data_IF_601763000423
#
_entry.id   IF_601763000423
#
_cell.length_a   1.000
_cell.length_b   1.000
_cell.length_c   1.000
_cell.angle_alpha   90.00
_cell.angle_beta   90.00
_cell.angle_gamma   90.00
#
_symmetry.space_group_name_H-M   'P 1'
#
loop_
_entity.id
_entity.type
_entity.pdbx_description
1 polymer ?
#
# COMPACT_ATOMS: atom_id res chain seq x y z
N UNK A 1 -2.11 -7.18 28.54
CA UNK A 1 -3.12 -8.11 28.80
C UNK A 1 -3.94 -9.39 28.17
N UNK A 2 -3.83 -9.17 27.42
CA UNK A 2 -4.80 -10.46 26.36
C UNK A 2 -3.96 -11.99 25.90
N UNK A 3 -2.38 -11.98 26.68
CA UNK A 3 -1.48 -12.89 26.95
C UNK A 3 -2.47 -13.96 27.74
N UNK A 4 -2.49 -13.60 28.95
CA UNK A 4 -2.67 -13.97 29.85
C UNK A 4 -4.35 -13.97 30.53
N UNK A 5 -5.00 -12.65 29.94
CA UNK A 5 -6.22 -12.50 30.53
C UNK A 5 -6.96 -11.98 29.40
N UNK A 6 -8.87 -12.36 29.53
CA UNK A 6 -9.48 -12.53 28.37
C UNK A 6 -10.79 -11.41 29.20
N UNK A 7 -11.10 -10.60 28.67
CA UNK A 7 -12.08 -9.52 28.96
C UNK A 7 -13.45 -10.16 28.79
N UNK A 8 -14.69 -9.65 29.26
CA UNK A 8 -15.47 -10.39 29.40
C UNK A 8 -16.63 -9.89 28.11
N UNK A 9 -16.03 -9.60 27.06
CA UNK A 9 -16.97 -9.42 25.82
C UNK A 9 -15.58 -9.32 25.10
N UNK A 10 -15.56 -9.45 23.17
CA UNK A 10 -15.20 -9.14 22.83
C UNK A 10 -14.31 -8.59 22.17
N UNK A 11 -14.40 -7.09 22.98
CA UNK A 11 -13.45 -5.78 22.54
C UNK A 11 -12.12 -6.54 23.34
N UNK A 12 -11.57 -6.43 21.96
CA UNK A 12 -9.75 -6.93 22.07
C UNK A 12 -9.09 -5.53 22.18
N UNK A 13 -9.20 -4.79 21.94
CA UNK A 13 -8.56 -3.09 22.03
C UNK A 13 -8.79 -2.26 22.57
N UNK A 14 -8.79 -2.31 24.12
CA UNK A 14 -8.58 -1.54 25.10
C UNK A 14 -7.59 -0.09 25.41
N UNK A 15 -8.09 0.65 25.61
CA UNK A 15 -7.39 2.05 26.35
C UNK A 15 -6.95 1.21 27.91
N UNK A 16 -5.62 1.82 28.45
CA UNK A 16 -5.25 1.84 29.80
C UNK A 16 -6.31 1.97 30.96
N UNK A 17 -6.87 2.80 30.73
CA UNK A 17 -8.07 3.14 31.92
C UNK A 17 -9.02 1.70 31.76
N UNK A 18 -9.31 1.92 30.34
CA UNK A 18 -10.76 0.60 30.25
C UNK A 18 -10.28 -0.67 30.75
N UNK A 19 -8.89 -0.86 30.49
CA UNK A 19 -7.88 -2.15 30.91
C UNK A 19 -8.31 -2.49 32.65
N UNK A 20 -7.37 -0.93 33.06
CA UNK A 20 -7.50 -0.86 34.97
C UNK A 20 -8.90 -1.11 35.35
N UNK A 21 -10.14 -0.54 35.20
CA UNK A 21 -11.61 -1.02 35.08
C UNK A 21 -12.03 -2.24 34.69
N UNK A 22 -11.69 -2.89 33.77
CA UNK A 22 -11.82 -4.60 33.54
C UNK A 22 -11.34 -5.18 34.11
N UNK A 23 -10.02 -5.50 34.26
CA UNK A 23 -9.43 -6.21 34.80
C UNK A 23 -9.35 -6.87 35.99
N UNK A 24 -9.68 -8.05 35.79
CA UNK A 24 -9.90 -8.97 37.26
C UNK A 24 -8.87 -10.12 37.10
N UNK A 25 -8.95 -10.80 38.57
CA UNK A 25 -8.09 -11.99 38.75
C UNK A 25 -8.56 -13.13 37.77
N UNK A 26 -9.87 -13.79 38.57
CA UNK A 26 -11.03 -14.18 37.68
C UNK A 26 -10.50 -14.33 35.86
N UNK A 27 -10.04 -13.40 35.33
CA UNK A 27 -10.30 -13.49 34.25
C UNK A 27 -8.80 -13.76 33.29
N UNK A 28 -7.83 -14.54 34.72
CA UNK A 28 -6.81 -14.86 33.96
C UNK A 28 -7.08 -16.03 33.73
N UNK A 29 -6.19 -16.68 32.43
CA UNK A 29 -6.11 -18.31 32.30
C UNK A 29 -4.74 -18.83 33.31
N UNK A 30 -5.21 -20.43 33.09
CA UNK A 30 -4.38 -21.08 33.84
C UNK A 30 -3.64 -21.54 33.17
N UNK A 31 -3.63 -21.67 31.63
CA UNK A 31 -2.95 -22.14 30.47
C UNK A 31 -1.78 -21.71 30.23
N UNK A 32 -0.97 -22.43 29.84
CA UNK A 32 0.82 -21.36 29.02
C UNK A 32 0.07 -20.10 28.16
N UNK A 33 0.04 -19.27 27.94
CA UNK A 33 0.43 -18.20 26.91
C UNK A 33 1.59 -17.99 25.96
N UNK A 34 1.59 -18.57 24.78
CA UNK A 34 1.75 -18.86 23.83
C UNK A 34 1.73 -16.95 23.24
N UNK A 35 2.89 -16.29 23.11
CA UNK A 35 2.83 -15.50 22.58
C UNK A 35 2.60 -15.42 20.94
N UNK A 36 1.66 -14.60 20.23
CA UNK A 36 1.57 -14.25 18.86
C UNK A 36 1.69 -13.29 18.31
N UNK A 37 2.73 -13.11 17.22
CA UNK A 37 3.42 -11.81 16.66
C UNK A 37 2.82 -11.77 16.23
N UNK A 38 1.90 -12.74 14.82
CA UNK A 38 1.12 -12.31 14.19
C UNK A 38 -0.04 -11.22 14.76
N UNK A 39 -0.54 -11.65 15.52
CA UNK A 39 -1.57 -10.82 16.54
C UNK A 39 -0.82 -9.59 17.23
N UNK A 40 0.09 -9.54 17.35
CA UNK A 40 1.03 -8.27 18.19
C UNK A 40 1.07 -7.17 16.76
N UNK A 41 1.58 -7.93 15.97
CA UNK A 41 1.51 -7.35 14.29
C UNK A 41 0.21 -6.28 13.83
N UNK A 42 -0.82 -7.37 14.22
CA UNK A 42 -2.02 -6.82 13.51
C UNK A 42 -2.69 -5.56 14.70
N UNK A 43 -2.65 -5.90 16.28
CA UNK A 43 -2.73 -4.51 16.90
C UNK A 43 -2.05 -3.42 16.82
N UNK A 44 -0.92 -3.59 15.99
CA UNK A 44 0.39 -2.79 16.16
C UNK A 44 -0.38 -1.62 14.98
N UNK A 45 -0.19 -2.28 13.80
CA UNK A 45 -0.91 -2.12 12.40
C UNK A 45 -2.74 -1.06 13.14
N UNK A 46 -3.42 -1.64 13.68
CA UNK A 46 -3.94 -0.89 14.19
C UNK A 46 -4.07 0.70 14.94
N UNK A 47 -3.26 0.66 15.68
CA UNK A 47 -2.73 1.80 16.39
C UNK A 47 -1.76 2.67 15.08
N UNK A 48 -0.87 2.12 14.44
CA UNK A 48 -0.62 2.84 13.17
C UNK A 48 -1.51 3.66 12.28
N UNK A 49 -2.45 2.90 11.72
CA UNK A 49 -3.65 3.68 11.27
C UNK A 49 -4.67 4.35 11.81
N UNK A 50 -4.26 4.34 13.21
CA UNK A 50 -5.00 5.71 13.97
C UNK A 50 -4.44 7.14 13.84
N UNK A 51 -3.17 7.20 13.16
CA UNK A 51 -2.45 8.23 13.68
C UNK A 51 -2.88 9.14 12.46
N UNK A 52 -2.79 10.60 12.50
CA UNK A 52 -2.78 11.41 11.54
C UNK A 52 -1.53 10.93 10.45
N UNK A 53 -1.37 11.57 9.18
CA UNK A 53 -0.28 11.02 8.41
C UNK A 53 0.84 12.27 8.93
N UNK A 54 0.79 13.48 9.49
CA UNK A 54 1.82 14.18 9.96
C UNK A 54 2.57 13.43 11.15
N UNK A 55 1.39 12.84 11.88
CA UNK A 55 1.84 11.83 13.33
C UNK A 55 2.94 10.69 12.54
N UNK A 56 2.47 10.36 11.87
CA UNK A 56 3.22 9.16 11.28
C UNK A 56 4.38 9.18 10.75
N UNK A 57 4.08 10.49 9.89
CA UNK A 57 5.09 10.63 9.61
C UNK A 57 6.63 11.09 10.45
N UNK A 58 6.52 11.77 11.39
CA UNK A 58 6.74 11.92 12.43
C UNK A 58 7.70 10.80 13.43
N UNK A 59 6.89 9.93 13.21
CA UNK A 59 7.44 8.45 13.62
C UNK A 59 8.32 7.51 12.64
N UNK A 60 7.93 7.31 11.44
CA UNK A 60 8.75 6.47 10.45
C UNK A 60 10.04 7.23 10.15
N UNK A 61 10.26 8.47 10.23
CA UNK A 61 11.79 8.97 9.89
C UNK A 61 12.91 8.79 10.44
N UNK A 62 12.85 7.95 11.94
CA UNK A 62 14.00 7.35 12.15
C UNK A 62 14.33 6.09 11.94
N UNK A 63 13.12 5.34 11.18
CA UNK A 63 13.39 4.23 10.32
C UNK A 63 13.59 4.16 9.08
N UNK A 64 13.77 5.61 7.83
CA UNK A 64 13.33 5.95 6.94
C UNK A 64 14.77 5.42 6.14
N UNK A 65 15.21 4.67 5.30
CA UNK A 65 16.75 4.76 4.84
C UNK A 65 16.92 5.80 3.85
N UNK A 66 15.90 5.73 2.88
CA UNK A 66 15.77 7.02 1.76
C UNK A 66 15.86 8.31 2.16
N UNK A 67 16.85 9.34 1.45
CA UNK A 67 16.31 11.20 2.36
C UNK A 67 14.90 11.44 0.94
N UNK A 68 14.21 12.16 1.80
CA UNK A 68 12.99 12.41 1.06
C UNK A 68 12.94 13.61 1.93
N UNK A 69 11.95 14.44 1.11
CA UNK A 69 11.24 15.76 1.74
C UNK A 69 10.15 15.47 1.96
N UNK A 70 9.15 15.94 3.35
CA UNK A 70 7.99 15.52 3.85
C UNK A 70 7.01 15.81 2.80
N UNK A 71 7.17 16.78 2.21
CA UNK A 71 5.79 17.37 1.33
C UNK A 71 5.90 15.47 0.52
N UNK A 72 6.72 14.47 -0.24
CA UNK A 72 7.19 13.66 -0.77
C UNK A 72 6.42 12.20 0.21
N UNK A 73 6.80 12.82 0.91
CA UNK A 73 6.15 11.36 2.32
C UNK A 73 4.97 11.54 2.51
N UNK A 74 4.59 12.73 2.72
CA UNK A 74 2.89 13.07 2.55
C UNK A 74 2.12 12.76 1.46
N UNK A 75 2.86 12.18 0.72
CA UNK A 75 1.97 11.70 -0.69
C UNK A 75 2.22 9.90 -0.64
N UNK A 76 3.75 10.01 -0.39
CA UNK A 76 3.53 8.20 -0.11
C UNK A 76 2.91 7.79 1.14
N UNK A 77 2.89 8.16 2.49
CA UNK A 77 2.14 7.64 3.47
C UNK A 77 0.57 7.69 3.34
N UNK A 78 -0.21 8.07 2.56
CA UNK A 78 -1.86 7.04 2.83
C UNK A 78 -1.40 6.34 1.72
N UNK A 79 -0.69 5.90 0.33
CA UNK A 79 -0.73 5.13 -0.06
C UNK A 79 -0.85 3.50 0.56
N UNK A 80 0.17 3.60 1.23
CA UNK A 80 0.72 2.21 2.19
C UNK A 80 0.44 2.45 3.72
N UNK A 81 -0.14 3.32 4.47
CA UNK A 81 -0.81 3.49 5.74
C UNK A 81 -1.33 1.77 5.94
N UNK A 82 -2.43 1.80 5.27
CA UNK A 82 -2.95 0.28 6.02
C UNK A 82 -2.21 -0.69 5.62
N UNK A 83 -0.87 -0.81 4.79
CA UNK A 83 0.04 -1.87 4.97
C UNK A 83 1.07 -2.24 5.59
N UNK A 84 0.94 -0.96 6.75
CA UNK A 84 1.98 -0.68 7.81
C UNK A 84 1.41 -1.82 8.78
N UNK A 85 2.12 -2.64 9.50
CA UNK A 85 2.73 -3.87 10.97
C UNK A 85 3.24 -2.93 11.64
N UNK A 86 4.49 -2.45 11.31
CA UNK A 86 5.73 -2.17 11.96
C UNK A 86 6.12 -0.80 11.26
N UNK A 87 6.74 0.50 11.93
CA UNK A 87 7.44 1.25 11.71
C UNK A 87 8.40 1.04 10.72
N UNK A 88 8.91 0.40 10.60
CA UNK A 88 10.22 -0.18 10.04
C UNK A 88 10.03 -0.59 8.08
N UNK A 89 8.47 -1.18 8.61
CA UNK A 89 7.71 -1.66 7.07
C UNK A 89 8.18 -0.50 6.17
N UNK A 90 7.95 0.00 6.31
CA UNK A 90 8.27 1.47 5.45
C UNK A 90 8.93 1.79 4.26
N UNK A 91 10.16 1.01 4.91
CA UNK A 91 11.63 0.67 3.43
C UNK A 91 10.81 -0.45 2.68
N UNK A 92 10.50 -1.15 2.92
CA UNK A 92 10.01 -2.30 2.07
C UNK A 92 8.88 -1.87 1.11
N UNK A 93 7.75 -1.56 2.08
CA UNK A 93 6.57 -0.54 1.41
C UNK A 93 6.68 0.33 0.65
N UNK A 94 8.13 1.20 0.60
CA UNK A 94 8.27 2.25 -0.52
C UNK A 94 9.33 2.33 -0.97
N UNK A 95 10.03 1.09 -1.05
CA UNK A 95 11.28 1.48 -1.35
C UNK A 95 11.20 1.89 -3.22
N UNK A 96 9.87 1.44 -3.86
CA UNK A 96 9.91 1.80 -5.30
C UNK A 96 9.67 3.05 -5.56
N UNK A 97 8.99 3.80 -4.42
CA UNK A 97 9.33 5.26 -4.76
C UNK A 97 10.50 5.93 -4.80
N UNK A 98 11.51 5.76 -4.26
CA UNK A 98 12.85 6.09 -4.77
C UNK A 98 13.33 5.88 -5.33
N UNK A 99 13.12 4.59 -5.95
CA UNK A 99 14.31 3.66 -7.20
C UNK A 99 14.24 4.54 -8.57
N UNK A 100 15.42 4.82 -8.60
CA UNK A 100 15.99 5.13 -10.03
C UNK A 100 15.29 4.34 -11.39
N UNK A 101 15.75 3.04 -10.83
CA UNK A 101 14.99 2.20 -12.21
C UNK A 101 14.45 0.89 -11.07
N UNK A 102 14.19 0.07 -11.93
CA UNK A 102 12.96 -0.66 -11.22
C UNK A 102 13.79 -2.11 -11.81
N UNK A 103 14.28 -2.83 -10.99
CA UNK A 103 14.42 -4.42 -11.49
C UNK A 103 13.71 -5.69 -10.98
N UNK A 104 12.97 -6.54 -11.67
CA UNK A 104 12.21 -7.50 -11.43
C UNK A 104 11.84 -8.38 -12.74
N UNK A 105 11.55 -9.19 -12.00
CA UNK A 105 11.34 -10.52 -13.22
C UNK A 105 10.36 -10.35 -14.35
N UNK A 106 10.64 -10.74 -15.37
CA UNK A 106 9.34 -10.18 -16.67
C UNK A 106 8.18 -11.02 -15.98
N UNK A 107 8.52 -12.49 -15.79
CA UNK A 107 7.16 -13.24 -15.49
C UNK A 107 6.08 -12.30 -14.51
N UNK A 108 6.80 -11.34 -13.89
CA UNK A 108 5.79 -10.76 -12.61
C UNK A 108 4.66 -10.04 -13.09
N UNK A 109 5.05 -9.60 -14.44
CA UNK A 109 4.25 -9.22 -15.79
C UNK A 109 2.79 -9.87 -15.99
N UNK A 110 3.15 -11.04 -16.21
CA UNK A 110 2.39 -12.23 -16.59
C UNK A 110 0.68 -11.95 -15.73
N UNK A 111 0.08 -12.11 -16.42
CA UNK A 111 -1.50 -12.00 -15.37
C UNK A 111 -2.38 -12.87 -15.97
N UNK A 112 -2.62 -13.90 -15.45
CA UNK A 112 -3.98 -15.24 -15.77
C UNK A 112 -3.47 -15.80 -17.51
N UNK A 113 -2.64 -15.48 -17.94
CA UNK A 113 -2.12 -16.44 -18.86
C UNK A 113 -1.61 -15.68 -20.08
N UNK A 114 -1.71 -13.92 -19.96
CA UNK A 114 -1.60 -13.43 -21.07
C UNK A 114 0.04 -13.68 -21.61
N UNK A 115 -0.31 -13.46 -23.13
CA UNK A 115 1.30 -13.38 -23.44
C UNK A 115 1.69 -12.49 -23.45
N UNK A 116 3.24 -12.39 -23.65
CA UNK A 116 4.24 -11.11 -22.92
C UNK A 116 4.26 -10.01 -24.49
N UNK A 117 3.44 -10.68 -25.46
CA UNK A 117 3.20 -9.53 -26.50
C UNK A 117 2.08 -9.42 -25.98
N UNK A 118 0.80 -9.63 -25.51
CA UNK A 118 -0.77 -9.35 -25.38
C UNK A 118 -0.61 -8.08 -24.14
N UNK A 119 0.85 -8.25 -22.77
CA UNK A 119 1.23 -7.38 -21.95
C UNK A 119 1.73 -6.09 -22.70
N UNK A 120 2.27 -6.08 -23.33
CA UNK A 120 3.34 -5.09 -24.25
C UNK A 120 2.48 -4.25 -24.97
N UNK A 121 0.95 -4.95 -25.48
CA UNK A 121 0.25 -4.31 -26.24
C UNK A 121 -0.95 -3.38 -25.37
N UNK A 122 -1.31 -4.37 -24.24
CA UNK A 122 -1.72 -3.65 -23.15
C UNK A 122 -0.96 -2.33 -22.71
N UNK A 123 0.01 -2.89 -22.23
CA UNK A 123 0.87 -1.22 -21.57
C UNK A 123 1.21 -0.35 -22.58
N UNK A 124 0.99 -0.43 -24.04
CA UNK A 124 1.21 0.69 -24.49
C UNK A 124 -0.22 0.98 -25.10
N UNK A 125 -1.09 0.75 -25.25
CA UNK A 125 -2.18 1.17 -25.01
C UNK A 125 -2.56 2.18 -23.99
N UNK A 126 -2.35 1.64 -22.55
CA UNK A 126 -2.52 2.01 -21.41
C UNK A 126 -1.49 3.63 -20.95
N UNK A 127 -0.50 3.75 -21.79
CA UNK A 127 0.45 4.32 -21.97
C UNK A 127 -0.42 5.40 -22.57
N UNK A 128 -0.65 5.15 -24.10
CA UNK A 128 -1.29 6.15 -24.89
C UNK A 128 -2.38 7.04 -24.41
N UNK A 129 -2.90 6.29 -23.57
CA UNK A 129 -4.22 7.05 -22.98
C UNK A 129 -3.73 7.51 -21.48
N UNK A 130 -2.59 7.49 -20.89
CA UNK A 130 -2.27 8.33 -19.86
C UNK A 130 -1.50 9.46 -20.13
N UNK A 131 -0.49 9.74 -21.42
CA UNK A 131 -0.08 11.03 -22.12
C UNK A 131 -1.24 11.67 -22.69
N UNK A 132 -2.59 11.81 -22.82
CA UNK A 132 -3.44 12.23 -23.01
C UNK A 132 -4.23 13.25 -21.73
N UNK A 133 -3.70 12.40 -20.58
CA UNK A 133 -4.47 13.52 -19.25
C UNK A 133 -3.01 14.33 -19.01
N UNK A 134 -3.74 16.11 -19.14
CA UNK A 134 -3.07 16.77 -18.72
C UNK A 134 -2.41 16.53 -17.11
N UNK A 135 -1.02 17.43 -16.86
CA UNK A 135 -0.56 17.40 -15.59
C UNK A 135 -1.50 17.67 -14.30
N UNK A 136 -2.29 18.70 -14.50
CA UNK A 136 -3.79 18.96 -14.06
C UNK A 136 -4.54 18.24 -13.18
N UNK A 137 -4.65 16.98 -13.77
CA UNK A 137 -5.37 16.17 -13.55
C UNK A 137 -4.59 14.80 -13.29
N UNK A 138 -3.47 15.24 -12.95
CA UNK A 138 -2.79 13.64 -12.16
C UNK A 138 -2.56 13.64 -11.06
N UNK A 139 -3.93 13.14 -10.88
CA UNK A 139 -4.48 12.79 -9.56
C UNK A 139 -5.27 11.48 -9.52
N UNK A 140 -5.09 10.76 -8.60
CA UNK A 140 -5.32 9.22 -8.49
C UNK A 140 -6.86 8.90 -8.72
N UNK A 141 -7.39 9.54 -8.68
CA UNK A 141 -9.44 9.83 -8.27
C UNK A 141 -9.53 10.12 -10.65
N UNK A 142 -9.19 11.14 -10.34
CA UNK A 142 -8.90 11.19 -11.89
C UNK A 142 -8.34 10.31 -12.97
N UNK A 143 -7.10 10.01 -12.74
CA UNK A 143 -6.61 8.51 -13.51
C UNK A 143 -7.47 7.71 -13.64
N UNK A 144 -7.85 7.46 -12.21
CA UNK A 144 -8.78 5.89 -12.33
C UNK A 144 -9.77 5.98 -13.13
N UNK A 145 -10.41 7.39 -13.21
CA UNK A 145 -11.72 7.70 -13.30
C UNK A 145 -11.59 7.58 -15.14
N UNK A 146 -10.88 8.13 -15.40
CA UNK A 146 -10.24 8.47 -17.36
C UNK A 146 -10.17 7.09 -17.70
N UNK A 147 -9.24 6.18 -17.11
CA UNK A 147 -8.43 4.80 -17.44
C UNK A 147 -9.69 3.68 -17.29
N UNK A 148 -10.48 3.85 -16.36
CA UNK A 148 -11.31 2.87 -16.16
C UNK A 148 -12.86 3.10 -17.00
N UNK A 149 -13.25 3.95 -17.21
CA UNK A 149 -13.71 4.47 -18.30
C UNK A 149 -13.41 4.38 -19.82
N UNK A 150 -12.33 4.44 -19.83
CA UNK A 150 -11.96 3.94 -21.28
C UNK A 150 -12.12 2.57 -21.38
N UNK A 151 -11.51 1.52 -20.26
CA UNK A 151 -11.42 0.02 -20.53
C UNK A 151 -12.66 -0.25 -20.66
N UNK A 152 -14.05 0.17 -19.49
CA UNK A 152 -14.82 -0.60 -19.64
C UNK A 152 -15.69 0.00 -21.28
N UNK A 153 -15.63 1.18 -22.03
CA UNK A 153 -16.19 1.61 -22.83
C UNK A 153 -15.38 0.40 -24.10
N UNK A 154 -14.59 0.21 -24.15
CA UNK A 154 -13.82 -0.65 -25.03
C UNK A 154 -13.90 -2.03 -24.72
N UNK A 155 -14.64 -2.45 -24.19
CA UNK A 155 -14.87 -3.92 -23.73
C UNK A 155 -13.88 -4.75 -23.13
N UNK A 156 -12.85 -4.05 -22.46
CA UNK A 156 -11.78 -4.99 -21.83
C UNK A 156 -12.23 -5.27 -20.46
N UNK A 157 -10.80 -6.12 -20.43
CA UNK A 157 -10.78 -6.48 -18.60
C UNK A 157 -10.04 -6.05 -18.12
N UNK A 158 -10.09 -5.46 -17.09
CA UNK A 158 -9.39 -4.51 -15.97
C UNK A 158 -8.23 -5.61 -15.77
N UNK A 159 -8.38 -6.59 -15.17
CA UNK A 159 -7.08 -7.35 -14.86
C UNK A 159 -6.16 -6.84 -15.73
N UNK A 160 -6.10 -7.10 -16.96
CA UNK A 160 -5.55 -7.38 -17.92
C UNK A 160 -4.69 -6.46 -18.18
N UNK A 161 -4.83 -5.38 -17.92
CA UNK A 161 -4.37 -3.87 -18.26
C UNK A 161 -3.85 -3.06 -16.50
N UNK A 162 -4.44 -3.46 -15.42
CA UNK A 162 -3.85 -3.00 -14.24
C UNK A 162 -3.00 -3.38 -13.67
N UNK A 163 -3.31 -5.22 -13.61
CA UNK A 163 -2.00 -5.89 -12.87
C UNK A 163 -0.89 -5.75 -13.84
N UNK A 164 -0.38 -5.47 -15.24
CA UNK A 164 0.92 -5.39 -15.59
C UNK A 164 1.00 -3.73 -14.81
N UNK A 165 -0.06 -2.55 -15.87
CA UNK A 165 0.91 -0.90 -15.22
C UNK A 165 1.39 -1.55 -13.45
N UNK A 166 0.53 -1.87 -12.53
CA UNK A 166 0.55 -1.33 -11.53
C UNK A 166 2.51 -2.51 -11.14
N UNK A 167 2.75 -3.53 -11.63
CA UNK A 167 4.03 -3.61 -11.92
C UNK A 167 4.75 -2.90 -12.36
N UNK A 168 4.76 -3.08 -13.74
CA UNK A 168 5.22 -1.99 -14.12
C UNK A 168 6.06 -0.02 -13.40
N UNK A 169 5.00 0.24 -12.49
CA UNK A 169 5.30 1.26 -11.79
C UNK A 169 5.93 0.88 -10.63
N UNK A 170 5.86 -0.23 -9.97
CA UNK A 170 6.36 -0.75 -8.57
C UNK A 170 7.27 -1.83 -8.83
N UNK A 171 7.61 -2.81 -9.81
CA UNK A 171 8.47 -3.74 -9.70
C UNK A 171 7.91 -5.07 -8.90
N UNK A 172 6.67 -4.51 -7.88
CA UNK A 172 5.90 -5.39 -7.08
C UNK A 172 4.88 -6.14 -6.89
N UNK A 173 4.46 -7.44 -6.81
CA UNK A 173 3.77 -8.30 -6.73
C UNK A 173 2.38 -7.67 -5.42
N UNK A 174 2.98 -7.53 -4.90
CA UNK A 174 1.75 -6.81 -3.64
C UNK A 174 2.47 -4.92 -3.49
N UNK A 175 1.70 -4.27 -4.28
CA UNK A 175 1.69 -2.76 -3.46
C UNK A 175 0.64 -2.12 -3.61
N UNK A 176 0.57 -0.48 -3.15
CA UNK A 176 -0.64 0.06 -4.10
C UNK A 176 -1.22 0.21 -5.01
N UNK A 177 -2.47 0.89 -5.08
CA UNK A 177 -3.54 1.14 -6.83
C UNK A 177 -2.29 1.41 -7.83
N UNK A 178 -2.13 1.33 -8.69
CA UNK A 178 -1.83 2.05 -9.52
C UNK A 178 -1.74 3.09 -10.04
N UNK A 179 -2.94 3.69 -9.90
CA UNK A 179 -3.27 5.07 -10.01
C UNK A 179 -2.91 5.74 -8.71
N UNK A 180 -3.12 5.23 -7.55
CA UNK A 180 -2.33 5.90 -5.94
C UNK A 180 -0.84 6.16 -6.35
N UNK A 181 -0.38 5.33 -6.96
CA UNK A 181 1.58 5.07 -7.37
C UNK A 181 2.03 6.12 -8.35
N UNK A 182 0.59 5.95 -9.29
CA UNK A 182 1.17 7.14 -10.62
C UNK A 182 1.11 8.49 -9.95
N UNK A 183 -0.04 8.59 -9.27
CA UNK A 183 -0.15 10.20 -9.01
C UNK A 183 1.11 10.91 -8.03
N UNK A 184 1.19 10.09 -6.78
CA UNK A 184 2.55 9.88 -6.36
C UNK A 184 3.85 10.00 -6.86
N UNK A 185 4.44 9.89 -8.22
CA UNK A 185 5.34 9.19 -9.00
C UNK A 185 4.77 10.62 -10.15
N UNK A 186 4.37 11.09 -10.33
CA UNK A 186 3.60 12.38 -11.28
C UNK A 186 3.79 11.81 -12.61
N UNK A 187 3.33 12.46 -13.26
CA UNK A 187 3.12 12.53 -14.54
C UNK A 187 4.61 11.20 -15.66
N UNK A 188 5.79 12.57 -15.38
CA UNK A 188 7.18 12.12 -16.40
C UNK A 188 7.22 10.83 -15.71
N UNK A 189 7.49 10.40 -14.52
CA UNK A 189 8.30 9.48 -13.66
C UNK A 189 6.97 8.05 -14.20
N UNK A 190 5.91 7.99 -14.25
CA UNK A 190 4.93 7.23 -14.79
C UNK A 190 5.23 6.71 -15.70
N UNK A 191 5.08 7.65 -16.69
CA UNK A 191 4.87 7.46 -18.28
C UNK A 191 6.40 7.05 -18.46
N UNK A 192 7.96 7.23 -18.02
CA UNK A 192 9.02 6.65 -18.43
C UNK A 192 9.06 5.25 -17.95
N UNK A 193 8.41 4.80 -16.55
CA UNK A 193 8.20 3.76 -15.81
C UNK A 193 7.59 2.47 -17.00
N UNK A 194 6.39 2.73 -17.40
CA UNK A 194 5.63 1.95 -18.39
C UNK A 194 6.05 1.46 -19.47
N UNK A 195 7.12 2.88 -20.12
CA UNK A 195 7.33 2.89 -21.65
C UNK A 195 8.63 1.56 -21.90
#
# INVERSE_FOLDING_TARGET
>A
ALLGWHPKHDKEVLSLSELEQEFSIDGMGSSPAIFDEDKLDYYNGLYIRQKSDEELLMLIKPYLKAEAQDNYLLKIIPTIKDRLKNLSDINDLSSFYFAETLSYEASLLIWKGLSSEQIKANLKQVLAQLELIPESDWQASQLEEKIITWLKASDQKLGDYLWPLRVALTGQKASPGPFEVASVLGQKESLKRIA
#
